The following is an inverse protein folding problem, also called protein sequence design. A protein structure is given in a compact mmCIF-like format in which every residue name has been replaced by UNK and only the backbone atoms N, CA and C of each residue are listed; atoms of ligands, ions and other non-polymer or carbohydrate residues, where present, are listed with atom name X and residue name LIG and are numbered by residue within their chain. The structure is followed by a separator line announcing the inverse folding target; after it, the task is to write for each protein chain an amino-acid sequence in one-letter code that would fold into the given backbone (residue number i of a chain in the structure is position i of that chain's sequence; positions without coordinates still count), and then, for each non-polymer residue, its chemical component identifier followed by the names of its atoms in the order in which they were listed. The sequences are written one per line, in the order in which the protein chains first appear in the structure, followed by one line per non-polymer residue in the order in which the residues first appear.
data_IF_895552536915
#
_entry.id   IF_895552536915
#
_cell.length_a   1.000
_cell.length_b   1.000
_cell.length_c   1.000
_cell.angle_alpha   90.00
_cell.angle_beta   90.00
_cell.angle_gamma   90.00
#
_symmetry.space_group_name_H-M   'P 1'
#
loop_
_entity.id
_entity.type
_entity.pdbx_description
1 polymer ?
#
# COMPACT_ATOMS: atom_id res chain seq x y z
N UNK A 1 31.23 9.61 -0.94
CA UNK A 1 30.77 8.81 0.23
C UNK A 1 29.32 8.97 0.27
N UNK A 2 28.72 10.09 0.40
CA UNK A 2 27.20 10.30 0.64
C UNK A 2 26.36 9.90 -0.87
N UNK A 3 26.80 10.32 -2.26
CA UNK A 3 25.77 9.26 -3.03
C UNK A 3 25.98 7.73 -2.65
N UNK A 4 26.80 7.17 -2.35
CA UNK A 4 27.15 5.53 -2.12
C UNK A 4 26.18 5.72 -1.39
N UNK A 5 25.87 6.14 0.00
CA UNK A 5 24.89 5.84 0.66
C UNK A 5 23.78 5.99 0.14
N UNK A 6 23.30 6.89 -0.57
CA UNK A 6 22.20 7.39 -1.24
C UNK A 6 21.32 6.22 -1.91
N UNK A 7 22.59 6.29 -2.80
CA UNK A 7 22.15 4.79 -3.38
C UNK A 7 21.83 3.52 -2.95
N UNK A 8 22.46 3.35 -2.05
CA UNK A 8 22.47 1.89 -0.97
C UNK A 8 20.66 2.14 -0.34
N UNK A 9 20.40 3.21 0.09
CA UNK A 9 19.61 3.96 0.40
C UNK A 9 18.27 4.00 -0.54
N UNK A 10 18.18 4.49 -1.55
CA UNK A 10 17.25 3.82 -2.61
C UNK A 10 16.83 2.39 -2.89
N UNK A 11 18.08 1.23 -3.15
CA UNK A 11 18.05 0.42 -3.35
C UNK A 11 17.17 -0.33 -1.83
N UNK A 12 17.41 0.33 -0.45
CA UNK A 12 16.61 -0.86 0.56
C UNK A 12 15.04 -0.28 0.47
N UNK A 13 14.80 1.41 -0.18
CA UNK A 13 13.36 1.69 0.21
C UNK A 13 12.76 0.79 -1.05
N UNK A 14 13.28 0.33 -2.21
CA UNK A 14 12.45 -0.21 -3.32
C UNK A 14 12.13 -1.71 -2.56
N UNK A 15 12.86 -2.54 -2.17
CA UNK A 15 13.00 -3.52 -1.27
C UNK A 15 12.07 -3.56 -0.31
N UNK A 16 11.59 -2.47 0.76
CA UNK A 16 10.94 -2.02 1.47
C UNK A 16 9.43 -1.91 0.61
N UNK A 17 8.77 -0.86 -0.30
CA UNK A 17 8.18 -0.55 -1.14
C UNK A 17 7.47 -2.27 -1.19
N UNK A 18 8.44 -3.03 -1.59
CA UNK A 18 8.08 -4.41 -2.26
C UNK A 18 6.96 -5.54 -0.57
N UNK A 19 7.72 -5.13 0.11
CA UNK A 19 7.52 -5.83 1.31
C UNK A 19 5.69 -5.27 1.89
N UNK A 20 5.76 -3.69 2.13
CA UNK A 20 4.50 -3.11 1.64
C UNK A 20 3.35 -3.41 1.29
N UNK A 21 3.84 -3.42 -0.08
CA UNK A 21 3.08 -4.28 -1.30
C UNK A 21 2.63 -5.34 -0.68
N UNK A 22 3.36 -6.34 -0.25
CA UNK A 22 2.98 -7.78 0.28
C UNK A 22 2.27 -7.63 1.66
N UNK A 23 2.07 -6.62 2.52
CA UNK A 23 1.58 -6.19 3.53
C UNK A 23 -0.23 -5.44 3.11
N UNK A 24 -0.07 -5.02 2.10
CA UNK A 24 -1.51 -4.35 1.78
C UNK A 24 -2.47 -6.12 1.07
N UNK A 25 -1.63 -7.00 0.46
CA UNK A 25 -2.11 -7.50 0.10
C UNK A 25 -2.88 -8.80 0.99
N UNK A 26 -1.75 -8.97 2.15
CA UNK A 26 -2.36 -9.98 3.36
C UNK A 26 -3.64 -9.58 3.96
N UNK A 27 -3.60 -7.84 4.06
CA UNK A 27 -4.63 -7.63 4.56
C UNK A 27 -5.97 -7.42 4.04
N UNK A 28 -5.71 -7.45 2.74
CA UNK A 28 -6.81 -7.47 1.42
C UNK A 28 -7.29 -9.18 1.50
N UNK A 29 -6.46 -9.95 1.95
CA UNK A 29 -6.98 -11.23 2.16
C UNK A 29 -7.60 -11.68 3.09
N UNK A 30 -7.25 -10.98 4.34
CA UNK A 30 -8.04 -11.01 5.69
C UNK A 30 -9.44 -10.05 5.30
N UNK A 31 -9.71 -8.95 4.78
CA UNK A 31 -10.80 -8.34 4.86
C UNK A 31 -11.25 -9.35 3.40
N UNK A 32 -10.95 -10.11 2.59
CA UNK A 32 -11.85 -10.99 1.82
C UNK A 32 -12.47 -11.96 2.70
N UNK A 33 -11.62 -12.72 4.02
CA UNK A 33 -11.98 -13.81 4.60
C UNK A 33 -12.96 -13.27 5.99
N UNK A 34 -13.18 -11.92 6.24
CA UNK A 34 -14.53 -11.28 7.07
C UNK A 34 -15.30 -11.26 6.54
N UNK A 35 -15.64 -11.15 5.21
CA UNK A 35 -16.59 -10.50 4.23
C UNK A 35 -18.12 -11.68 4.28
N UNK A 36 -18.99 -11.45 5.11
CA UNK A 36 -20.27 -12.66 5.39
C UNK A 36 -20.90 -12.71 3.90
N UNK A 37 -20.67 -12.04 2.67
CA UNK A 37 -21.25 -12.22 1.31
C UNK A 37 -23.09 -11.46 1.53
N UNK A 38 -23.10 -11.25 2.72
CA UNK A 38 -24.75 -10.32 2.17
C UNK A 38 -24.93 -9.34 1.50
N UNK A 39 -24.09 -8.60 1.11
CA UNK A 39 -24.20 -7.42 0.54
C UNK A 39 -23.41 -6.42 1.03
N UNK A 40 -23.93 -6.47 2.28
CA UNK A 40 -23.10 -4.76 3.48
C UNK A 40 -22.35 -4.47 3.75
N UNK A 41 -20.99 -5.31 3.10
CA UNK A 41 -19.69 -5.41 3.36
C UNK A 41 -19.13 -3.92 3.01
N UNK A 42 -19.60 -2.60 2.57
CA UNK A 42 -19.03 -1.29 2.43
C UNK A 42 -18.27 -0.83 3.18
N UNK A 43 -18.32 -1.22 4.52
CA UNK A 43 -17.42 -0.76 5.36
C UNK A 43 -16.07 -1.54 5.47
N UNK A 44 -16.56 -2.46 5.02
CA UNK A 44 -14.86 -3.52 5.02
C UNK A 44 -13.84 -2.52 4.10
N UNK A 45 -14.27 -2.34 2.86
CA UNK A 45 -14.26 -1.67 1.79
C UNK A 45 -12.95 0.08 2.40
N UNK A 46 -13.80 0.79 3.30
CA UNK A 46 -13.67 1.85 4.18
C UNK A 46 -12.69 1.59 4.80
N UNK A 47 -12.66 0.44 5.97
CA UNK A 47 -11.56 0.51 6.72
C UNK A 47 -10.30 -0.23 6.34
N UNK A 48 -10.21 -0.72 4.93
CA UNK A 48 -9.08 -1.44 4.16
C UNK A 48 -8.82 -0.03 3.64
N UNK A 49 -9.18 0.55 3.53
CA UNK A 49 -8.61 2.15 2.18
C UNK A 49 -8.12 2.75 3.79
N UNK A 50 -8.74 2.96 4.55
CA UNK A 50 -8.18 3.80 5.81
C UNK A 50 -7.21 3.34 6.20
N UNK A 51 -7.35 1.71 6.62
CA UNK A 51 -5.88 1.55 7.10
C UNK A 51 -4.34 1.32 6.34
N UNK A 52 -4.54 1.27 4.66
CA UNK A 52 -3.53 1.88 4.28
C UNK A 52 -3.10 2.91 4.35
N UNK A 53 -3.90 4.14 3.96
CA UNK A 53 -3.69 5.42 4.45
C UNK A 53 -2.64 5.76 5.60
N UNK A 54 -3.46 5.30 6.69
CA UNK A 54 -3.04 5.10 8.30
C UNK A 54 -1.49 4.62 8.25
N UNK A 55 -1.40 3.40 7.70
CA UNK A 55 0.17 2.71 8.40
C UNK A 55 1.08 2.94 7.12
N UNK A 56 0.72 2.81 5.53
CA UNK A 56 1.68 3.28 4.41
C UNK A 56 2.25 4.34 4.64
N UNK A 57 1.34 5.90 4.36
CA UNK A 57 1.44 7.01 3.93
C UNK A 57 2.48 7.91 4.90
N UNK A 58 2.88 7.05 6.23
CA UNK A 58 3.99 7.63 7.11
C UNK A 58 5.11 7.43 6.03
N UNK A 59 5.42 6.14 5.90
CA UNK A 59 6.38 5.55 5.54
C UNK A 59 7.02 5.92 3.70
N UNK A 60 5.72 5.54 3.32
CA UNK A 60 6.37 6.06 1.52
C UNK A 60 6.47 8.07 1.98
N UNK A 61 6.05 8.70 2.66
CA UNK A 61 6.59 10.11 3.13
C UNK A 61 7.48 10.22 3.38
N UNK A 62 7.95 9.89 4.68
CA UNK A 62 9.46 10.22 4.49
C UNK A 62 10.83 9.04 3.76
N UNK A 63 10.74 8.05 3.10
CA UNK A 63 10.72 7.66 2.22
C UNK A 63 11.75 8.42 0.91
N UNK A 64 10.56 9.08 0.22
CA UNK A 64 10.23 10.14 -0.75
C UNK A 64 11.15 11.50 -0.16
N UNK A 65 10.54 12.15 0.94
CA UNK A 65 11.20 13.43 1.40
C UNK A 65 13.02 13.29 2.51
N UNK A 66 13.54 12.13 1.99
CA UNK A 66 14.45 11.37 2.18
C UNK A 66 15.28 11.12 0.67
N UNK A 67 14.97 11.50 -0.34
CA UNK A 67 15.44 11.49 -1.59
C UNK A 67 15.59 9.66 -1.42
N UNK A 68 14.94 9.39 -1.00
CA UNK A 68 15.17 7.28 -1.04
C UNK A 68 13.97 6.59 -2.33
N UNK A 69 13.17 7.57 -2.16
CA UNK A 69 11.94 7.14 -3.41
C UNK A 69 11.82 8.98 -4.09
N UNK A 70 11.72 8.95 -5.72
CA UNK A 70 11.37 9.63 -6.32
C UNK A 70 9.65 9.74 -6.82
N UNK A 71 8.99 10.51 -7.48
CA UNK A 71 7.91 10.79 -7.37
C UNK A 71 7.22 9.86 -8.65
N UNK A 72 7.98 9.00 -9.36
CA UNK A 72 7.18 7.89 -10.07
C UNK A 72 7.23 6.58 -8.71
N UNK A 73 8.12 6.81 -8.51
CA UNK A 73 8.15 5.59 -7.06
C UNK A 73 6.67 5.56 -6.26
N UNK A 74 6.95 6.17 -5.73
CA UNK A 74 5.51 7.21 -4.78
C UNK A 74 4.32 6.76 -6.14
N UNK A 75 4.57 7.87 -6.98
CA UNK A 75 2.68 7.69 -7.36
C UNK A 75 2.59 6.13 -7.67
N UNK A 76 3.76 4.99 -8.32
CA UNK A 76 3.39 4.23 -8.64
C UNK A 76 2.89 3.20 -7.27
N UNK A 77 3.72 3.10 -6.07
CA UNK A 77 3.32 2.55 -5.18
C UNK A 77 1.48 2.87 -4.74
N UNK A 78 0.98 4.16 -4.58
CA UNK A 78 -0.33 4.73 -4.54
C UNK A 78 -1.12 3.90 -5.30
N UNK A 79 -0.63 3.95 -6.71
CA UNK A 79 -1.62 3.34 -8.12
C UNK A 79 -2.08 2.01 -7.55
N UNK A 80 -0.69 1.31 -6.87
CA UNK A 80 -1.01 -0.20 -6.31
C UNK A 80 -2.03 -0.22 -5.56
N UNK A 81 -2.31 0.47 -4.44
CA UNK A 81 -2.68 0.58 -3.06
C UNK A 81 -4.39 0.38 -3.75
N UNK A 82 -4.55 1.87 -4.50
CA UNK A 82 -5.72 2.10 -4.80
C UNK A 82 -6.21 0.57 -5.53
N UNK A 83 -5.52 0.44 -6.14
CA UNK A 83 -5.74 -0.92 -7.38
C UNK A 83 -6.32 -1.73 -6.22
N UNK A 84 -5.97 -1.92 -4.89
CA UNK A 84 -6.10 -2.99 -4.24
C UNK A 84 -7.37 -2.80 -3.61
N UNK A 85 -7.93 -1.45 -3.42
CA UNK A 85 -9.02 -1.17 -2.60
C UNK A 85 -10.58 -1.81 -3.46
N UNK A 86 -9.96 -1.28 -5.19
CA UNK A 86 -11.16 -1.02 -5.91
C UNK A 86 -11.26 -2.82 -6.34
N UNK A 87 -10.45 -3.22 -6.49
CA UNK A 87 -10.39 -5.15 -6.60
C UNK A 87 -10.84 -5.56 -5.30
N UNK A 88 -10.83 -4.93 -3.40
CA UNK A 88 -11.68 -5.74 -3.08
C UNK A 88 -13.28 -5.31 -2.97
N UNK A 89 -13.61 -4.35 -3.56
CA UNK A 89 -14.96 -3.43 -3.72
C UNK A 89 -15.10 -4.05 -4.85
N UNK A 90 -14.73 -4.60 -5.60
CA UNK A 90 -14.80 -5.40 -6.81
C UNK A 90 -15.33 -7.23 -6.12
N UNK A 91 -14.42 -7.35 -5.27
CA UNK A 91 -14.80 -8.90 -5.03
C UNK A 91 -16.18 -9.41 -4.12
N UNK A 92 -16.48 -7.64 -3.53
CA UNK A 92 -17.07 -7.58 -2.09
C UNK A 92 -18.78 -7.34 -2.96
N UNK A 93 -18.83 -6.84 -4.19
CA UNK A 93 -19.95 -6.39 -4.74
C UNK A 93 -20.66 -7.65 -5.75
N UNK A 94 -20.07 -8.43 -5.85
CA UNK A 94 -20.48 -9.47 -6.79
C UNK A 94 -21.03 -10.72 -5.95
#
# INVERSE_FOLDING_TARGET
MRDVQLEKARIQAAQELERLKSMVLTWKASYVDMADGDGTDDFLVMEFAQEIEEYMGPFVRRMHMTQQLDDDQVSAFWEFCYGQVRDLRSLLST
#
